data_IF_370532374061
#
_entry.id   IF_370532374061
#
_cell.length_a   1.000
_cell.length_b   1.000
_cell.length_c   1.000
_cell.angle_alpha   90.00
_cell.angle_beta   90.00
_cell.angle_gamma   90.00
#
_symmetry.space_group_name_H-M   'P 1'
#
loop_
_entity.id
_entity.type
_entity.pdbx_description
1 polymer ?
#
# COMPACT_ATOMS: atom_id res chain seq x y z
N UNK A 1 -11.10 -45.51 -15.79
CA UNK A 1 -11.57 -44.72 -15.55
C UNK A 1 -11.65 -43.57 -14.26
N UNK A 2 -11.21 -43.85 -13.22
CA UNK A 2 -10.57 -43.12 -11.95
C UNK A 2 -9.77 -42.45 -12.64
N UNK A 3 -8.16 -42.72 -12.94
CA UNK A 3 -7.33 -42.14 -13.18
C UNK A 3 -7.46 -41.01 -14.25
N UNK A 4 -8.81 -40.84 -15.40
CA UNK A 4 -8.73 -39.91 -16.18
C UNK A 4 -9.92 -39.25 -15.45
N UNK A 5 -10.63 -39.23 -14.91
CA UNK A 5 -11.16 -38.21 -13.90
C UNK A 5 -10.53 -37.42 -12.95
N UNK A 6 -8.97 -38.06 -12.54
CA UNK A 6 -8.04 -37.58 -11.39
C UNK A 6 -7.29 -37.00 -12.51
N UNK A 7 -6.83 -36.96 -13.63
CA UNK A 7 -6.47 -36.13 -14.52
C UNK A 7 -7.09 -34.69 -14.83
N UNK A 8 -8.36 -35.07 -15.59
CA UNK A 8 -9.29 -33.83 -15.50
C UNK A 8 -9.70 -33.03 -14.37
N UNK A 9 -9.62 -33.63 -13.10
CA UNK A 9 -10.09 -32.12 -11.96
C UNK A 9 -8.63 -31.92 -11.65
N UNK A 10 -7.40 -32.26 -11.74
CA UNK A 10 -6.03 -31.82 -11.92
C UNK A 10 -5.72 -30.84 -12.71
N UNK A 11 -6.31 -31.11 -13.79
CA UNK A 11 -5.67 -29.64 -15.29
C UNK A 11 -7.48 -28.80 -14.60
N UNK A 12 -8.38 -28.74 -14.31
CA UNK A 12 -9.10 -28.00 -14.01
C UNK A 12 -8.58 -27.34 -12.78
N UNK A 13 -8.09 -28.10 -11.72
CA UNK A 13 -7.92 -27.20 -10.37
C UNK A 13 -6.73 -26.24 -10.83
N UNK A 14 -5.61 -27.03 -11.36
CA UNK A 14 -4.70 -26.11 -11.47
C UNK A 14 -4.78 -24.81 -12.16
N UNK A 15 -5.84 -24.85 -13.79
CA UNK A 15 -6.19 -23.77 -14.43
C UNK A 15 -6.57 -22.95 -13.41
N UNK A 16 -7.90 -23.39 -12.67
CA UNK A 16 -8.19 -22.24 -11.67
C UNK A 16 -7.63 -21.26 -10.98
N UNK A 17 -6.68 -22.73 -10.46
CA UNK A 17 -6.09 -21.88 -9.24
C UNK A 17 -4.60 -21.13 -10.23
N UNK A 18 -4.08 -21.25 -10.98
CA UNK A 18 -3.55 -19.74 -11.99
C UNK A 18 -4.81 -18.73 -11.90
N UNK A 19 -5.69 -18.54 -12.64
CA UNK A 19 -7.00 -17.68 -12.81
C UNK A 19 -7.15 -16.70 -11.35
N UNK A 20 -7.55 -17.78 -10.64
CA UNK A 20 -7.67 -16.57 -9.22
C UNK A 20 -6.94 -15.95 -8.35
N UNK A 21 -5.73 -16.93 -8.77
CA UNK A 21 -4.21 -16.59 -7.61
C UNK A 21 -3.84 -15.24 -8.06
N UNK A 22 -3.96 -15.36 -9.68
CA UNK A 22 -3.36 -13.80 -10.17
C UNK A 22 -4.29 -12.90 -10.33
N UNK A 23 -5.30 -13.45 -10.40
CA UNK A 23 -6.62 -12.17 -10.03
C UNK A 23 -6.11 -11.42 -8.79
N UNK A 24 -6.15 -12.52 -7.93
CA UNK A 24 -6.25 -11.94 -6.24
C UNK A 24 -4.86 -11.42 -6.17
N UNK A 25 -3.75 -11.49 -6.69
CA UNK A 25 -2.45 -10.88 -6.18
C UNK A 25 -2.48 -9.21 -6.64
N UNK A 26 -3.42 -9.14 -7.86
CA UNK A 26 -3.52 -8.31 -8.68
C UNK A 26 -4.68 -6.87 -7.32
N UNK A 27 -5.12 -7.98 -6.57
CA UNK A 27 -5.78 -7.24 -5.36
C UNK A 27 -7.36 -7.08 -6.01
N UNK A 28 -8.04 -8.23 -7.13
CA UNK A 28 -9.20 -8.23 -7.32
C UNK A 28 -9.51 -8.52 -6.09
N UNK A 29 -11.35 -7.84 -5.55
CA UNK A 29 -12.12 -8.44 -4.67
C UNK A 29 -12.40 -10.20 -4.66
N UNK A 30 -12.97 -11.07 -3.71
CA UNK A 30 -13.44 -12.04 -3.82
C UNK A 30 -14.76 -11.57 -3.77
N UNK A 31 -15.27 -11.43 -4.62
CA UNK A 31 -16.78 -10.74 -4.78
C UNK A 31 -17.55 -12.46 -5.49
N UNK A 32 -19.09 -12.41 -5.06
CA UNK A 32 -19.42 -13.25 -5.90
C UNK A 32 -19.61 -13.09 -7.91
N UNK A 33 -19.71 -11.83 -7.70
CA UNK A 33 -19.46 -11.06 -9.38
C UNK A 33 -18.23 -11.58 -10.34
N UNK A 34 -17.14 -11.30 -9.34
CA UNK A 34 -16.02 -11.54 -9.47
C UNK A 34 -15.26 -13.03 -9.94
N UNK A 35 -15.67 -13.12 -9.01
CA UNK A 35 -15.59 -15.01 -9.00
C UNK A 35 -16.02 -15.84 -10.43
N UNK A 36 -17.47 -15.15 -10.35
CA UNK A 36 -18.33 -15.57 -11.84
C UNK A 36 -17.79 -15.09 -13.07
N UNK A 37 -17.23 -14.05 -13.00
CA UNK A 37 -16.56 -13.60 -14.03
C UNK A 37 -15.13 -14.11 -14.83
N UNK A 38 -14.44 -14.66 -13.57
CA UNK A 38 -13.14 -15.54 -13.39
C UNK A 38 -13.53 -17.02 -14.15
N UNK A 39 -14.42 -17.26 -13.27
CA UNK A 39 -15.03 -18.68 -13.91
C UNK A 39 -15.42 -18.86 -15.61
N UNK A 40 -15.77 -17.69 -15.93
CA UNK A 40 -16.25 -16.94 -17.03
C UNK A 40 -15.24 -17.09 -18.26
N UNK A 41 -14.52 -16.40 -17.79
CA UNK A 41 -12.75 -16.24 -18.17
C UNK A 41 -11.80 -18.22 -18.45
N UNK A 42 -11.92 -18.55 -17.29
CA UNK A 42 -11.74 -19.81 -17.86
C UNK A 42 -12.34 -20.86 -18.02
N UNK A 43 -13.68 -20.92 -17.92
CA UNK A 43 -14.50 -21.33 -18.96
C UNK A 43 -14.14 -21.71 -20.84
N UNK A 44 -14.16 -20.27 -20.40
CA UNK A 44 -13.90 -20.02 -22.40
C UNK A 44 -12.46 -20.06 -22.40
N UNK A 45 -11.22 -20.04 -21.78
CA UNK A 45 -10.16 -20.52 -22.27
C UNK A 45 -9.87 -22.04 -22.40
N UNK A 46 -10.77 -22.78 -21.11
CA UNK A 46 -10.64 -23.83 -21.41
C UNK A 46 -11.57 -24.85 -22.66
N UNK A 47 -12.80 -24.16 -23.29
CA UNK A 47 -13.19 -24.35 -24.22
C UNK A 47 -12.44 -24.23 -25.41
N UNK A 48 -11.51 -22.77 -25.67
CA UNK A 48 -10.55 -22.71 -26.31
C UNK A 48 -9.63 -23.89 -26.99
N UNK A 49 -8.75 -24.05 -25.37
CA UNK A 49 -7.91 -25.21 -25.79
C UNK A 49 -8.21 -26.44 -26.13
N UNK A 50 -10.11 -26.70 -25.69
CA UNK A 50 -10.25 -28.43 -26.40
C UNK A 50 -10.23 -28.32 -27.40
N UNK A 51 -10.83 -27.31 -28.57
CA UNK A 51 -11.05 -26.97 -29.83
C UNK A 51 -9.82 -26.54 -30.21
N UNK A 52 -8.61 -26.10 -30.17
CA UNK A 52 -7.27 -26.37 -30.76
C UNK A 52 -6.66 -27.76 -30.24
N UNK A 53 -6.94 -28.70 -29.25
CA UNK A 53 -6.61 -29.77 -29.30
C UNK A 53 -6.83 -30.81 -30.18
N UNK A 54 -8.44 -30.61 -30.73
CA UNK A 54 -9.26 -31.35 -31.65
C UNK A 54 -8.46 -31.11 -33.12
N UNK A 55 -8.04 -30.04 -33.71
CA UNK A 55 -7.57 -29.04 -34.52
C UNK A 55 -6.36 -29.39 -34.58
N UNK A 56 -5.04 -29.04 -34.10
CA UNK A 56 -3.89 -28.91 -34.08
C UNK A 56 -3.17 -30.33 -33.51
N UNK A 57 -4.29 -31.02 -32.75
CA UNK A 57 -3.12 -32.66 -32.30
C UNK A 57 -2.63 -32.16 -30.84
N UNK A 58 -2.45 -32.80 -29.76
CA UNK A 58 -2.13 -33.07 -28.65
C UNK A 58 -0.97 -32.35 -28.02
N UNK A 59 0.22 -32.35 -29.07
CA UNK A 59 1.80 -32.25 -28.99
C UNK A 59 1.75 -30.77 -29.06
N UNK A 60 1.46 -30.06 -30.17
CA UNK A 60 1.17 -28.77 -30.25
C UNK A 60 0.15 -27.85 -29.23
N UNK A 61 -1.01 -28.34 -28.84
CA UNK A 61 -1.70 -27.83 -28.26
C UNK A 61 -1.05 -27.88 -26.37
N UNK A 62 -0.06 -29.00 -25.70
CA UNK A 62 0.41 -28.67 -24.81
C UNK A 62 1.42 -27.82 -25.21
N UNK A 63 1.98 -27.33 -26.36
CA UNK A 63 3.53 -26.67 -26.07
C UNK A 63 3.24 -24.95 -25.95
N UNK A 64 1.72 -25.03 -26.54
CA UNK A 64 1.09 -23.21 -26.68
C UNK A 64 0.26 -23.51 -25.02
N UNK A 65 -0.84 -24.45 -24.72
CA UNK A 65 -0.86 -23.82 -23.54
C UNK A 65 -1.12 -22.97 -22.65
N UNK A 66 0.12 -22.15 -21.97
CA UNK A 66 0.53 -21.03 -21.58
C UNK A 66 -0.15 -20.20 -22.42
N UNK A 67 0.04 -20.01 -23.60
CA UNK A 67 -0.50 -18.52 -24.41
C UNK A 67 -1.95 -18.73 -24.31
N UNK A 68 -2.83 -19.35 -24.40
CA UNK A 68 -4.05 -19.88 -24.55
C UNK A 68 -4.82 -20.18 -23.18
N UNK A 69 -3.62 -20.19 -22.13
CA UNK A 69 -4.50 -19.74 -20.64
C UNK A 69 -4.10 -18.46 -20.19
N UNK A 70 -3.01 -17.92 -20.15
CA UNK A 70 -2.47 -16.77 -20.22
C UNK A 70 -2.48 -15.44 -20.54
N UNK A 71 -2.92 -15.45 -22.04
CA UNK A 71 -3.01 -14.78 -23.07
C UNK A 71 -4.49 -13.80 -22.57
N UNK A 72 -5.76 -14.90 -22.85
CA UNK A 72 -6.62 -14.77 -22.26
C UNK A 72 -7.41 -13.67 -20.72
N UNK A 73 -6.30 -14.56 -19.61
CA UNK A 73 -6.29 -13.75 -18.70
C UNK A 73 -5.95 -12.61 -18.85
N UNK A 74 -4.64 -12.62 -19.15
CA UNK A 74 -4.13 -11.04 -19.42
C UNK A 74 -5.15 -9.73 -19.66
N UNK A 75 -5.32 -10.47 -21.38
CA UNK A 75 -6.88 -9.89 -22.11
C UNK A 75 -7.77 -9.11 -20.77
N UNK A 76 -7.94 -10.05 -19.91
CA UNK A 76 -9.22 -10.20 -18.95
C UNK A 76 -8.94 -8.99 -17.80
N UNK A 77 -7.58 -9.27 -16.89
CA UNK A 77 -6.55 -7.79 -15.90
C UNK A 77 -6.85 -6.79 -16.67
N UNK A 78 -5.82 -6.82 -17.99
CA UNK A 78 -5.58 -5.55 -18.21
C UNK A 78 -7.00 -4.79 -19.18
N UNK A 79 -8.04 -5.26 -19.72
CA UNK A 79 -8.59 -4.38 -20.29
C UNK A 79 -10.55 -4.74 -19.25
N UNK A 80 -10.38 -5.46 -18.94
CA UNK A 80 -11.63 -5.64 -17.76
C UNK A 80 -11.66 -4.72 -16.49
N UNK A 81 -10.40 -5.33 -15.76
CA UNK A 81 -10.21 -4.81 -14.94
C UNK A 81 -9.60 -3.77 -14.65
N UNK A 82 -8.70 -3.00 -15.93
CA UNK A 82 -8.10 -1.99 -15.85
C UNK A 82 -6.62 -1.87 -15.14
N UNK A 83 -6.34 -3.17 -14.94
CA UNK A 83 -4.71 -3.05 -14.19
C UNK A 83 -4.12 -2.68 -15.42
N UNK A 84 -2.88 -2.52 -14.73
CA UNK A 84 -1.06 -1.93 -15.35
C UNK A 84 -0.90 -3.55 -16.32
N UNK A 85 -0.01 -3.28 -17.42
CA UNK A 85 0.01 -4.29 -17.90
C UNK A 85 1.17 -5.32 -17.16
N UNK A 86 2.08 -3.97 -17.01
CA UNK A 86 3.42 -4.81 -15.77
C UNK A 86 3.33 -5.78 -15.08
N UNK A 87 2.42 -5.39 -13.61
CA UNK A 87 1.70 -6.16 -12.82
C UNK A 87 0.88 -7.61 -12.91
N UNK A 88 0.14 -6.92 -14.45
CA UNK A 88 -0.30 -8.17 -14.81
C UNK A 88 0.06 -9.31 -15.10
N UNK A 89 1.39 -9.64 -16.01
CA UNK A 89 2.53 -10.11 -16.41
C UNK A 89 3.15 -10.84 -15.02
N UNK A 90 3.20 -9.51 -14.23
CA UNK A 90 4.23 -10.40 -13.28
C UNK A 90 3.26 -11.33 -12.43
N UNK A 91 2.28 -11.12 -12.07
CA UNK A 91 1.44 -11.59 -11.32
C UNK A 91 1.02 -13.15 -11.97
N UNK A 92 0.61 -13.37 -12.91
CA UNK A 92 0.57 -14.50 -14.02
C UNK A 92 1.77 -15.59 -13.90
N UNK A 93 2.90 -14.45 -14.00
CA UNK A 93 4.31 -15.46 -13.49
C UNK A 93 4.53 -15.90 -12.19
N UNK A 94 3.98 -15.05 -11.51
CA UNK A 94 4.14 -15.17 -10.08
C UNK A 94 3.08 -16.47 -9.14
N UNK A 95 1.64 -16.68 -9.98
CA UNK A 95 0.92 -17.90 -10.53
C UNK A 95 1.08 -19.13 -10.23
N UNK A 96 2.29 -18.74 -11.57
CA UNK A 96 2.83 -20.07 -12.46
C UNK A 96 3.72 -20.60 -11.29
N UNK A 97 4.53 -19.76 -10.97
CA UNK A 97 6.06 -20.51 -9.96
C UNK A 97 5.18 -20.96 -8.94
N UNK A 98 4.35 -20.65 -8.24
CA UNK A 98 3.42 -20.68 -6.92
C UNK A 98 2.94 -22.33 -7.52
N UNK A 99 2.89 -22.78 -9.09
CA UNK A 99 2.41 -24.13 -8.86
C UNK A 99 3.17 -25.22 -8.70
N UNK A 100 4.21 -24.70 -8.63
CA UNK A 100 5.49 -26.15 -7.88
C UNK A 100 5.18 -26.56 -6.88
N UNK A 101 4.98 -25.84 -6.10
CA UNK A 101 4.54 -26.43 -4.68
C UNK A 101 3.87 -28.03 -5.07
N UNK A 102 3.13 -27.75 -5.86
CA UNK A 102 1.87 -28.61 -5.90
C UNK A 102 2.50 -30.05 -7.02
N UNK A 103 3.29 -29.04 -8.31
CA UNK A 103 4.09 -30.62 -9.10
C UNK A 103 5.60 -31.34 -8.36
N UNK A 104 6.35 -30.75 -7.18
CA UNK A 104 7.00 -31.23 -6.32
C UNK A 104 6.74 -32.14 -5.33
N UNK A 105 5.31 -32.04 -4.47
CA UNK A 105 4.70 -32.47 -3.45
C UNK A 105 4.24 -34.05 -4.58
N UNK A 106 3.84 -33.84 -5.55
CA UNK A 106 3.24 -35.04 -6.73
C UNK A 106 4.16 -35.79 -6.99
N UNK A 107 5.15 -35.32 -7.55
CA UNK A 107 6.52 -35.85 -7.88
C UNK A 107 6.85 -37.15 -6.96
N UNK A 108 7.13 -36.39 -5.92
CA UNK A 108 7.78 -37.02 -3.95
C UNK A 108 6.67 -37.78 -3.93
N UNK A 109 5.47 -38.00 -3.84
CA UNK A 109 4.46 -38.57 -3.83
C UNK A 109 4.29 -40.31 -4.95
N UNK A 110 4.62 -39.89 -5.96
CA UNK A 110 5.22 -40.69 -7.10
C UNK A 110 6.29 -41.62 -7.15
N UNK A 111 6.95 -41.00 -6.59
CA UNK A 111 8.27 -41.27 -6.43
C UNK A 111 8.40 -42.86 -4.76
N UNK A 112 7.35 -41.94 -3.93
CA UNK A 112 7.44 -43.22 -2.98
C UNK A 112 6.13 -44.24 -3.16
N UNK A 113 5.00 -43.90 -4.19
CA UNK A 113 4.11 -44.90 -4.20
C UNK A 113 4.16 -45.76 -4.97
N UNK A 114 4.80 -45.24 -6.51
CA UNK A 114 4.71 -45.90 -7.77
C UNK A 114 3.55 -46.18 -8.23
N UNK A 115 2.55 -45.31 -8.25
CA UNK A 115 1.24 -45.05 -8.65
C UNK A 115 0.50 -43.86 -8.93
N UNK A 116 0.11 -43.84 -10.19
CA UNK A 116 -0.18 -42.43 -10.98
C UNK A 116 -0.97 -42.14 -9.47
N UNK A 117 -2.20 -42.38 -10.09
CA UNK A 117 -3.48 -42.39 -8.69
C UNK A 117 -2.77 -41.29 -7.84
N UNK A 118 -2.11 -42.08 -6.49
CA UNK A 118 -1.66 -41.05 -5.75
C UNK A 118 -0.78 -39.73 -6.51
N UNK A 119 -0.13 -39.61 -7.31
CA UNK A 119 0.37 -38.54 -7.77
C UNK A 119 -0.61 -37.52 -8.13
N UNK A 120 -1.87 -37.82 -8.97
CA UNK A 120 -2.92 -36.59 -9.20
C UNK A 120 -3.64 -36.15 -7.99
N UNK A 121 -3.91 -37.09 -6.70
CA UNK A 121 -4.43 -36.94 -5.83
C UNK A 121 -3.42 -35.88 -4.90
N UNK A 122 -2.69 -36.56 -4.32
CA UNK A 122 -1.65 -35.24 -3.68
C UNK A 122 -1.54 -34.05 -4.30
N UNK A 123 -1.48 -34.01 -5.77
CA UNK A 123 -1.07 -32.64 -6.29
C UNK A 123 -2.67 -32.02 -6.22
N UNK A 124 -3.68 -32.11 -6.38
CA UNK A 124 -5.58 -31.76 -5.96
C UNK A 124 -4.99 -31.23 -4.40
N UNK A 125 -4.84 -31.74 -3.65
CA UNK A 125 -5.11 -31.75 -2.30
C UNK A 125 -3.76 -30.59 -1.56
N UNK A 126 -3.11 -30.67 -2.14
CA UNK A 126 -1.66 -29.81 -2.03
C UNK A 126 -2.09 -28.59 -2.96
N UNK A 127 -2.55 -28.84 -4.02
CA UNK A 127 -3.17 -26.94 -4.76
C UNK A 127 -3.92 -26.47 -3.95
N UNK A 128 -4.81 -26.82 -3.29
CA UNK A 128 -6.26 -26.49 -2.69
C UNK A 128 -5.64 -26.07 -1.33
N UNK A 129 -4.74 -26.61 -0.71
CA UNK A 129 -4.09 -26.33 0.49
C UNK A 129 -3.18 -24.72 0.25
N UNK A 130 -2.29 -24.80 -0.63
CA UNK A 130 -1.19 -23.94 -1.03
C UNK A 130 -2.68 -22.91 -1.30
N UNK A 131 -3.60 -22.98 -2.08
CA UNK A 131 -3.94 -21.77 -2.41
C UNK A 131 -4.83 -21.16 -1.79
N UNK A 132 -5.66 -21.66 -0.26
CA UNK A 132 -6.31 -21.39 0.74
C UNK A 132 -5.34 -20.89 1.77
N UNK A 133 -3.85 -21.10 1.27
CA UNK A 133 -2.37 -20.40 2.15
C UNK A 133 -2.57 -19.00 1.38
N UNK A 134 -2.08 -19.07 0.00
CA UNK A 134 -1.61 -17.99 -0.52
C UNK A 134 -3.21 -16.95 -0.31
N UNK A 135 -3.76 -17.28 -1.04
CA UNK A 135 -5.12 -16.62 -0.94
C UNK A 135 -5.51 -15.52 0.31
N UNK A 136 -4.88 -16.38 1.60
CA UNK A 136 -5.24 -15.85 2.64
C UNK A 136 -4.52 -14.95 3.09
N UNK A 137 -3.00 -15.16 3.00
CA UNK A 137 -1.64 -14.42 3.53
C UNK A 137 -1.01 -13.82 2.87
N UNK A 138 -0.73 -14.26 1.14
CA UNK A 138 -0.03 -13.22 0.77
C UNK A 138 -0.73 -12.37 -0.31
N UNK A 139 -2.13 -12.63 -0.82
CA UNK A 139 -3.10 -12.19 -1.89
C UNK A 139 -3.16 -10.09 -0.90
N UNK A 140 -3.40 -9.62 0.00
CA UNK A 140 -3.71 -8.46 0.35
C UNK A 140 -2.02 -7.36 -0.03
N UNK A 141 -0.94 -8.64 0.54
CA UNK A 141 0.20 -8.39 0.50
C UNK A 141 0.87 -8.00 -0.86
N UNK A 142 0.74 -8.70 -1.29
CA UNK A 142 1.10 -9.15 -3.33
C UNK A 142 0.43 -7.49 -3.99
N UNK A 143 -1.03 -7.22 -3.52
CA UNK A 143 -1.39 -6.53 -4.39
C UNK A 143 -0.87 -5.01 -4.04
N UNK A 144 -0.69 -4.46 -2.71
CA UNK A 144 -0.02 -4.12 -2.44
C UNK A 144 1.27 -3.45 -3.07
N UNK A 145 1.70 -4.54 -3.01
CA UNK A 145 3.39 -4.22 -3.89
C UNK A 145 2.94 -4.50 -4.98
N UNK A 146 2.31 -5.12 -5.56
CA UNK A 146 2.60 -4.94 -7.24
C UNK A 146 1.68 -3.12 -7.33
N UNK A 147 0.72 -2.46 -7.08
CA UNK A 147 0.60 -1.14 -7.04
C UNK A 147 1.72 -0.29 -7.09
N UNK A 148 3.12 -1.07 -6.86
CA UNK A 148 4.23 0.54 -6.54
C UNK A 148 4.64 0.65 -7.84
N UNK A 149 5.75 1.11 -7.83
CA UNK A 149 6.47 2.08 -9.43
C UNK A 149 6.86 1.01 -9.81
N UNK A 150 7.25 1.34 -11.38
CA UNK A 150 7.66 0.27 -12.24
C UNK A 150 8.90 -0.31 -12.18
N UNK A 151 10.21 0.70 -10.85
CA UNK A 151 11.08 0.35 -10.39
C UNK A 151 11.29 -1.35 -9.71
N UNK A 152 10.24 -1.16 -8.79
CA UNK A 152 10.58 -1.67 -7.80
C UNK A 152 9.59 -3.29 -8.01
N UNK A 153 8.66 -3.27 -8.89
CA UNK A 153 8.13 -4.18 -9.69
C UNK A 153 9.36 -5.22 -10.87
N UNK A 154 9.88 -4.53 -11.26
CA UNK A 154 10.93 -4.97 -11.74
C UNK A 154 11.98 -6.33 -11.09
N UNK A 155 12.11 -5.17 -10.30
CA UNK A 155 13.15 -6.48 -9.15
C UNK A 155 12.24 -7.69 -8.49
N UNK A 156 10.85 -7.37 -8.24
CA UNK A 156 9.54 -8.29 -8.14
C UNK A 156 9.44 -9.28 -8.80
N UNK A 157 9.18 -8.69 -10.37
CA UNK A 157 8.83 -9.67 -11.64
C UNK A 157 10.35 -10.49 -12.05
N UNK A 158 11.37 -10.08 -11.50
CA UNK A 158 12.38 -10.55 -12.27
C UNK A 158 12.93 -12.24 -11.92
N UNK A 159 12.39 -12.91 -10.66
CA UNK A 159 12.80 -14.08 -10.34
C UNK A 159 11.53 -14.86 -11.08
N UNK A 160 10.24 -14.73 -11.09
CA UNK A 160 9.22 -14.90 -11.58
C UNK A 160 9.42 -15.13 -13.00
N UNK A 161 10.02 -14.24 -13.92
CA UNK A 161 10.65 -14.30 -15.28
C UNK A 161 11.55 -15.30 -15.38
N UNK A 162 12.76 -15.04 -14.82
CA UNK A 162 13.85 -15.97 -14.76
C UNK A 162 13.35 -17.42 -15.17
N UNK A 163 12.43 -18.08 -14.04
CA UNK A 163 11.76 -19.30 -13.63
C UNK A 163 10.80 -20.11 -15.00
N UNK A 164 10.51 -18.36 -15.62
CA UNK A 164 9.21 -18.87 -16.36
C UNK A 164 10.14 -19.23 -17.97
N UNK A 165 11.36 -18.91 -18.25
CA UNK A 165 12.49 -18.54 -19.69
C UNK A 165 12.64 -20.26 -19.42
N UNK A 166 13.60 -20.25 -18.14
CA UNK A 166 14.29 -21.71 -17.33
C UNK A 166 13.20 -22.63 -17.69
N UNK A 167 12.24 -22.59 -17.19
CA UNK A 167 11.20 -23.44 -17.32
C UNK A 167 11.22 -24.14 -18.53
N UNK A 168 10.84 -22.96 -19.50
CA UNK A 168 10.08 -23.50 -20.78
C UNK A 168 11.28 -23.66 -21.51
N UNK A 169 12.60 -23.17 -21.30
CA UNK A 169 13.63 -23.38 -22.10
C UNK A 169 14.36 -25.13 -21.76
N UNK A 170 13.81 -25.35 -20.74
CA UNK A 170 14.34 -26.49 -19.97
C UNK A 170 13.70 -28.03 -20.74
N UNK A 171 12.03 -27.40 -20.19
CA UNK A 171 10.99 -28.46 -20.56
C UNK A 171 10.54 -28.99 -21.81
N UNK A 172 10.53 -27.85 -22.34
CA UNK A 172 9.52 -27.28 -24.01
C UNK A 172 10.63 -27.33 -25.08
N UNK A 173 11.37 -26.79 -25.01
CA UNK A 173 12.03 -26.55 -26.15
C UNK A 173 13.36 -27.42 -25.84
N UNK A 174 13.91 -28.35 -25.22
CA UNK A 174 15.15 -28.83 -24.94
C UNK A 174 15.00 -30.34 -23.67
N UNK A 175 14.90 -31.31 -23.94
CA UNK A 175 14.44 -32.03 -23.01
C UNK A 175 16.02 -32.87 -22.83
N UNK A 176 17.13 -32.01 -22.93
CA UNK A 176 18.42 -32.38 -22.39
C UNK A 176 19.12 -32.77 -20.78
N UNK A 177 17.55 -31.72 -20.11
CA UNK A 177 17.68 -32.08 -18.46
C UNK A 177 17.19 -33.19 -18.35
N UNK A 178 15.85 -33.48 -18.77
CA UNK A 178 14.89 -34.96 -18.25
C UNK A 178 15.60 -36.11 -18.50
N UNK A 179 16.55 -35.96 -19.40
CA UNK A 179 17.27 -37.17 -19.08
C UNK A 179 18.06 -38.16 -18.22
N UNK A 180 17.73 -37.19 -17.05
CA UNK A 180 17.88 -37.60 -15.13
C UNK A 180 16.67 -37.53 -15.14
N UNK A 181 17.31 -37.94 -13.21
CA UNK A 181 15.79 -38.40 -12.38
C UNK A 181 15.25 -36.74 -12.16
N UNK A 182 13.91 -37.12 -12.80
CA UNK A 182 12.92 -36.13 -12.73
C UNK A 182 12.58 -35.23 -11.46
N UNK A 183 12.98 -35.78 -10.50
CA UNK A 183 12.88 -35.65 -8.89
C UNK A 183 14.10 -34.29 -8.32
N UNK A 184 15.23 -34.28 -9.18
CA UNK A 184 16.15 -33.70 -9.02
C UNK A 184 15.77 -31.88 -9.60
N UNK A 185 15.16 -32.06 -11.01
CA UNK A 185 15.10 -31.07 -11.98
C UNK A 185 14.14 -30.05 -11.37
N UNK A 186 12.97 -30.93 -10.83
CA UNK A 186 11.98 -30.01 -9.96
C UNK A 186 12.11 -29.61 -9.03
N UNK A 187 13.16 -30.51 -7.81
CA UNK A 187 13.44 -29.74 -6.89
C UNK A 187 14.06 -27.90 -6.73
N UNK A 188 14.74 -28.03 -7.92
CA UNK A 188 15.09 -26.58 -8.14
C UNK A 188 13.96 -25.25 -8.53
N UNK A 189 13.00 -25.68 -8.97
CA UNK A 189 11.52 -24.95 -9.47
C UNK A 189 11.14 -24.92 -7.86
N UNK A 190 11.02 -26.24 -7.34
CA UNK A 190 10.71 -26.23 -5.70
C UNK A 190 11.52 -24.95 -4.68
N UNK A 191 12.55 -25.36 -4.86
CA UNK A 191 13.59 -24.03 -3.96
C UNK A 191 13.51 -22.62 -4.41
N UNK A 192 13.58 -22.49 -5.96
CA UNK A 192 12.69 -20.96 -6.08
C UNK A 192 11.52 -20.55 -6.07
N UNK A 193 10.72 -21.47 -5.89
CA UNK A 193 8.89 -20.81 -5.34
C UNK A 193 9.57 -20.82 -3.70
N UNK A 194 9.69 -21.16 -3.15
CA UNK A 194 10.02 -21.45 -1.76
C UNK A 194 10.97 -20.02 -1.41
N UNK A 195 12.35 -19.78 -2.00
CA UNK A 195 12.60 -18.43 -2.10
C UNK A 195 12.04 -17.19 -2.21
N UNK A 196 11.45 -17.28 -3.13
CA UNK A 196 10.61 -16.38 -3.98
C UNK A 196 9.26 -15.80 -2.93
N UNK A 197 8.67 -16.67 -2.45
CA UNK A 197 7.75 -16.54 -1.73
C UNK A 197 8.18 -16.12 0.04
N UNK A 198 9.41 -16.41 0.33
CA UNK A 198 10.22 -16.24 1.41
C UNK A 198 10.20 -14.71 1.13
N UNK A 199 10.80 -13.88 -0.51
CA UNK A 199 10.84 -12.82 -0.65
C UNK A 199 10.26 -11.90 -0.51
N UNK A 200 8.97 -12.44 -1.29
CA UNK A 200 7.87 -11.41 -1.06
C UNK A 200 7.59 -10.98 0.17
N UNK A 201 7.97 -12.34 1.15
CA UNK A 201 7.50 -11.59 2.85
C UNK A 201 8.49 -11.13 3.58
N UNK A 202 9.00 -11.08 3.15
CA UNK A 202 10.54 -10.06 3.68
C UNK A 202 10.54 -9.08 3.45
N UNK A 203 10.48 -8.75 1.84
CA UNK A 203 10.38 -7.50 1.69
C UNK A 203 9.32 -6.64 1.72
N UNK A 204 8.02 -7.07 1.95
CA UNK A 204 7.14 -6.76 2.15
C UNK A 204 7.10 -6.25 4.00
N UNK A 205 7.87 -6.99 4.92
CA UNK A 205 7.80 -6.41 6.12
C UNK A 205 8.94 -4.86 6.49
N UNK A 206 10.34 -5.16 5.36
CA UNK A 206 11.09 -3.93 4.93
C UNK A 206 9.77 -2.80 4.86
N UNK A 207 9.16 -3.57 3.71
CA UNK A 207 8.43 -2.16 3.13
C UNK A 207 7.49 -1.68 4.10
N UNK A 208 6.89 -2.39 5.15
CA UNK A 208 5.94 -1.84 6.34
C UNK A 208 6.99 -0.80 7.51
N UNK A 209 7.94 -1.92 7.62
CA UNK A 209 8.72 -0.60 8.69
C UNK A 209 9.14 0.47 8.18
N UNK A 210 9.62 0.72 6.76
CA UNK A 210 9.94 2.01 6.15
C UNK A 210 8.82 2.90 6.10
N UNK A 211 7.38 2.45 5.77
CA UNK A 211 6.62 3.30 5.73
C UNK A 211 6.22 3.29 7.38
N UNK A 212 6.61 3.36 8.03
CA UNK A 212 6.05 3.22 9.70
C UNK A 212 7.18 4.54 10.21
N UNK A 213 7.97 4.30 9.71
CA UNK A 213 9.26 4.69 10.29
C UNK A 213 9.35 6.66 9.22
N UNK A 214 8.75 6.61 8.08
CA UNK A 214 8.17 7.89 7.05
C UNK A 214 7.19 8.39 7.95
N UNK A 215 5.82 7.61 8.61
CA UNK A 215 4.62 8.38 9.31
C UNK A 215 5.31 8.75 10.46
N UNK A 216 5.73 8.27 11.22
CA UNK A 216 6.66 8.70 12.41
C UNK A 216 7.63 9.67 11.99
N UNK A 217 8.09 10.02 11.67
CA UNK A 217 8.85 11.14 10.75
C UNK A 217 8.27 12.06 10.89
N UNK A 218 7.19 12.12 9.90
CA UNK A 218 6.50 13.15 9.54
C UNK A 218 5.69 13.55 10.66
N UNK A 219 5.14 12.85 11.50
CA UNK A 219 4.33 13.48 13.12
C UNK A 219 5.50 13.88 13.75
N UNK A 220 6.42 13.34 14.22
CA UNK A 220 7.71 13.85 14.72
C UNK A 220 8.24 15.59 14.14
N UNK A 221 7.89 15.85 12.97
CA UNK A 221 8.26 16.98 12.55
C UNK A 221 7.09 17.87 12.47
N UNK A 222 6.09 17.49 12.57
CA UNK A 222 4.82 18.50 13.06
C UNK A 222 5.19 18.60 14.41
N UNK A 223 5.31 17.84 15.34
CA UNK A 223 5.47 18.05 16.79
C UNK A 223 6.54 19.06 16.75
N UNK A 224 7.84 18.95 16.15
CA UNK A 224 9.00 20.04 16.26
C UNK A 224 8.44 21.14 15.97
N UNK A 225 7.99 21.25 14.87
CA UNK A 225 6.91 22.30 14.52
C UNK A 225 6.51 23.21 15.43
N UNK A 226 5.43 22.57 15.79
CA UNK A 226 4.62 23.27 16.91
C UNK A 226 4.71 23.81 17.99
N UNK A 227 5.94 22.62 18.33
CA UNK A 227 6.78 23.17 19.75
C UNK A 227 7.54 24.62 19.46
N UNK A 228 8.09 24.70 18.21
CA UNK A 228 8.88 25.85 17.91
C UNK A 228 7.79 27.08 17.48
N UNK A 229 6.99 26.83 17.10
CA UNK A 229 6.00 27.89 16.90
C UNK A 229 5.36 28.47 19.16
N UNK A 230 5.22 27.59 19.41
CA UNK A 230 5.21 27.50 20.75
C UNK A 230 6.39 28.80 21.77
N UNK A 231 7.69 28.03 21.23
CA UNK A 231 8.61 28.76 22.19
C UNK A 231 8.48 29.99 21.72
N UNK A 232 8.36 30.30 20.38
CA UNK A 232 8.38 31.67 19.41
C UNK A 232 7.27 32.52 20.58
N UNK A 233 6.11 32.15 20.58
CA UNK A 233 5.25 32.65 21.20
C UNK A 233 5.39 32.79 22.75
N UNK A 234 5.95 32.07 23.27
CA UNK A 234 6.50 32.26 24.87
C UNK A 234 7.47 33.43 24.77
N UNK A 235 8.54 33.53 23.93
CA UNK A 235 9.82 34.79 23.80
C UNK A 235 9.09 36.18 23.66
N UNK A 236 7.95 35.83 22.79
CA UNK A 236 7.45 37.45 22.09
C UNK A 236 6.44 37.67 24.05
N UNK A 237 5.92 36.99 24.12
CA UNK A 237 5.27 37.16 25.21
C UNK A 237 5.95 37.83 26.30
N UNK A 238 6.91 36.85 26.59
CA UNK A 238 8.27 37.76 27.40
C UNK A 238 8.72 38.93 27.35
N UNK A 239 9.14 39.27 25.82
CA UNK A 239 9.52 40.33 25.39
C UNK A 239 8.22 41.58 25.68
N UNK A 240 7.20 41.02 25.55
CA UNK A 240 5.79 42.14 26.25
C UNK A 240 6.21 42.38 27.06
N UNK A 241 6.39 41.69 28.20
CA UNK A 241 6.21 41.31 29.70
C UNK A 241 7.29 42.42 30.34
N UNK A 242 8.90 42.75 29.57
CA UNK A 242 9.76 43.11 29.61
C UNK A 242 9.44 44.40 30.03
N UNK A 243 8.14 44.83 28.50
CA UNK A 243 8.05 46.29 28.38
C UNK A 243 7.38 46.88 28.75
N UNK A 244 6.22 45.90 29.05
CA UNK A 244 4.83 46.74 30.14
C UNK A 244 5.41 46.59 31.80
N UNK A 245 6.31 45.96 32.21
CA UNK A 245 7.35 46.00 33.12
C UNK A 245 8.23 47.65 33.58
N UNK A 246 8.61 47.77 32.10
CA UNK A 246 9.37 48.89 32.32
C UNK A 246 8.68 50.14 32.14
N UNK A 247 7.64 49.92 31.52
CA UNK A 247 6.70 51.12 31.42
C UNK A 247 5.89 51.78 32.81
N UNK A 248 5.66 50.50 33.16
CA UNK A 248 5.15 50.54 34.71
C UNK A 248 6.27 51.18 35.33
N UNK A 249 7.62 50.84 35.75
CA UNK A 249 8.73 51.34 36.78
C UNK A 249 8.49 52.79 36.47
N UNK A 250 8.75 53.39 35.05
CA UNK A 250 8.44 54.71 34.73
C UNK A 250 7.64 55.65 35.19
N UNK A 251 6.13 55.20 34.73
CA UNK A 251 4.81 55.80 35.16
C UNK A 251 4.85 55.61 36.73
N UNK A 252 5.43 55.15 37.66
CA UNK A 252 5.53 54.30 38.95
C UNK A 252 6.85 55.72 39.72
N UNK A 253 7.66 55.78 39.05
CA UNK A 253 9.08 56.64 39.39
C UNK A 253 8.37 57.67 38.84
N UNK A 254 7.93 58.55 37.80
CA UNK A 254 7.16 59.73 37.54
C UNK A 254 6.07 60.53 38.68
N UNK A 255 5.01 58.98 39.13
CA UNK A 255 4.04 59.25 40.37
C UNK A 255 5.23 59.69 41.75
N UNK A 256 5.58 59.05 41.82
CA UNK A 256 6.77 59.09 42.77
C UNK A 256 7.42 60.80 43.02
N UNK A 257 8.18 61.33 42.37
CA UNK A 257 8.45 62.33 41.49
C UNK A 257 7.55 63.49 42.04
N UNK A 258 6.89 63.75 41.56
CA UNK A 258 5.87 64.48 41.74
C UNK A 258 4.70 64.73 43.39
N UNK A 259 4.67 63.38 43.82
CA UNK A 259 4.50 63.50 45.15
C UNK A 259 5.57 64.06 45.97
N UNK A 260 7.13 63.53 45.92
CA UNK A 260 8.59 63.86 46.75
C UNK A 260 8.27 65.53 46.75
N UNK A 261 7.74 66.39 45.43
CA UNK A 261 8.13 67.51 44.72
C UNK A 261 6.95 68.37 45.70
N UNK A 262 5.77 67.78 46.51
CA UNK A 262 4.69 68.29 47.10
C UNK A 262 3.55 68.91 45.97
N UNK A 263 3.46 68.54 44.75
CA UNK A 263 2.43 68.52 43.61
C UNK A 263 1.63 67.59 43.77
N UNK A 264 0.91 67.47 44.48
CA UNK A 264 -0.31 66.16 44.36
C UNK A 264 -0.87 66.31 43.20
N UNK A 265 -1.70 67.35 43.69
CA UNK A 265 -2.37 67.93 41.89
C UNK A 265 -2.27 67.22 40.72
N UNK A 266 -0.42 67.49 40.12
CA UNK A 266 -0.05 67.15 39.27
C UNK A 266 0.18 65.59 38.87
N UNK A 267 0.19 64.86 40.28
CA UNK A 267 0.35 63.19 40.16
C UNK A 267 -1.41 62.96 39.80
N UNK A 268 -2.63 63.39 40.60
CA UNK A 268 -3.83 63.21 40.30
C UNK A 268 -4.03 62.90 38.95
N UNK A 269 -3.57 64.63 38.33
CA UNK A 269 -3.86 64.66 36.82
C UNK A 269 -3.51 63.18 36.02
N UNK A 270 -2.01 63.15 36.22
CA UNK A 270 -1.57 62.44 35.26
C UNK A 270 -1.49 60.89 35.16
N UNK A 271 -2.51 60.38 36.39
CA UNK A 271 -3.33 58.79 36.73
C UNK A 271 -3.87 59.31 36.04
N UNK A 272 -5.01 60.22 35.92
CA UNK A 272 -6.48 60.11 34.73
C UNK A 272 -5.75 60.07 33.58
N UNK A 273 -4.75 60.57 32.86
CA UNK A 273 -4.51 60.67 31.92
C UNK A 273 -3.86 59.18 31.33
N UNK A 274 -2.97 58.40 32.13
CA UNK A 274 -2.53 56.72 32.02
C UNK A 274 -3.93 56.18 32.30
N UNK A 275 -4.98 56.26 32.73
CA UNK A 275 -6.01 56.11 32.92
C UNK A 275 -7.07 55.86 31.41
N UNK A 276 -6.53 57.13 30.94
CA UNK A 276 -7.71 57.35 30.24
C UNK A 276 -6.96 57.04 28.47
N UNK A 277 -5.93 56.92 28.99
CA UNK A 277 -4.91 56.03 27.61
C UNK A 277 -4.84 54.18 27.12
N UNK A 278 -5.52 53.78 28.81
CA UNK A 278 -5.83 52.45 28.95
C UNK A 278 -7.47 52.43 29.03
N UNK A 279 -8.45 52.90 29.46
CA UNK A 279 -9.96 52.51 28.96
C UNK A 279 -10.41 52.80 27.08
N UNK A 280 -8.99 53.12 26.74
CA UNK A 280 -9.31 53.44 25.12
C UNK A 280 -8.74 52.54 24.53
N UNK A 281 -8.33 51.44 25.07
CA UNK A 281 -7.77 49.82 25.00
C UNK A 281 -8.76 48.65 25.50
N UNK A 282 -10.45 49.29 25.64
CA UNK A 282 -10.99 48.20 25.91
C UNK A 282 -11.01 47.15 24.49
N UNK A 283 -11.39 45.75 25.05
CA UNK A 283 -11.80 45.06 24.21
C UNK A 283 -13.19 44.99 23.52
N UNK A 284 -13.30 45.46 22.18
CA UNK A 284 -14.70 45.93 21.61
C UNK A 284 -15.39 44.24 21.57
N UNK A 285 -16.56 44.06 23.03
CA UNK A 285 -17.18 43.12 22.79
C UNK A 285 -18.46 42.98 21.76
N UNK A 286 -18.06 42.38 20.55
CA UNK A 286 -19.24 42.37 19.71
C UNK A 286 -20.49 41.72 19.81
N UNK A 287 -20.40 40.16 20.55
CA UNK A 287 -21.13 39.73 20.85
C UNK A 287 -21.13 39.22 22.14
N UNK A 288 -22.41 38.19 22.97
CA UNK A 288 -22.40 37.48 23.84
C UNK A 288 -21.24 36.60 24.13
N UNK A 289 -20.37 35.92 22.84
CA UNK A 289 -20.02 34.97 22.71
C UNK A 289 -18.16 34.97 22.76
N UNK A 290 -17.73 34.48 23.76
CA UNK A 290 -15.83 35.01 23.47
C UNK A 290 -15.33 34.43 22.65
N UNK A 291 -15.21 33.53 22.30
CA UNK A 291 -14.60 32.59 21.07
C UNK A 291 -15.03 33.67 19.67
N UNK A 292 -16.13 34.23 19.33
CA UNK A 292 -16.78 35.13 18.56
C UNK A 292 -16.32 36.45 17.93
N UNK A 293 -16.01 36.77 19.43
CA UNK A 293 -15.25 38.01 19.81
C UNK A 293 -13.95 38.21 19.57
N UNK A 294 -13.34 36.86 19.91
CA UNK A 294 -11.70 37.14 19.89
C UNK A 294 -11.40 36.44 18.28
N UNK A 295 -12.15 36.09 17.35
CA UNK A 295 -12.15 35.90 15.73
C UNK A 295 -12.60 36.94 15.37
N UNK A 296 -13.47 37.88 16.06
CA UNK A 296 -13.68 39.22 15.55
C UNK A 296 -12.93 40.52 15.55
N UNK A 297 -12.11 40.38 16.49
CA UNK A 297 -11.31 41.35 16.95
C UNK A 297 -10.03 41.34 16.46
N UNK A 298 -10.02 39.78 15.97
CA UNK A 298 -8.33 39.59 14.90
C UNK A 298 -8.57 39.95 13.55
N UNK A 299 -10.04 39.90 13.14
CA UNK A 299 -10.18 40.08 12.03
C UNK A 299 -10.03 41.96 11.54
N UNK A 300 -11.18 42.64 12.78
CA UNK A 300 -10.82 43.85 12.82
C UNK A 300 -9.34 44.79 12.97
N UNK A 301 -7.82 44.06 13.90
CA UNK A 301 -6.45 44.37 13.85
C UNK A 301 -6.01 44.37 12.41
N UNK A 302 -6.54 43.14 11.62
CA UNK A 302 -6.25 43.00 10.04
C UNK A 302 -6.49 43.90 9.29
N UNK A 303 -7.81 44.21 9.50
CA UNK A 303 -8.57 45.43 8.63
C UNK A 303 -8.51 46.56 8.93
N UNK A 304 -7.43 47.11 10.06
CA UNK A 304 -7.16 48.79 10.18
C UNK A 304 -6.19 48.33 9.89
N UNK A 305 -5.27 47.25 9.80
CA UNK A 305 -3.51 47.36 9.59
C UNK A 305 -3.99 47.31 8.09
N UNK A 306 -4.87 47.15 6.99
CA UNK A 306 -5.13 46.95 5.66
C UNK A 306 -5.71 48.15 5.28
N UNK A 307 -5.65 49.62 6.11
CA UNK A 307 -6.75 50.30 6.29
C UNK A 307 -7.90 50.05 5.17
N UNK A 308 -8.71 49.03 5.79
CA UNK A 308 -10.37 49.19 5.19
C UNK A 308 -11.06 49.30 5.69
N UNK A 309 -11.74 50.14 5.08
CA UNK A 309 -12.91 51.15 6.21
C UNK A 309 -14.48 50.59 5.41
N UNK A 310 -15.01 49.61 6.08
CA UNK A 310 -16.71 49.69 6.04
C UNK A 310 -17.42 50.61 5.44
N UNK A 311 -17.72 50.96 4.44
CA UNK A 311 -18.57 51.84 3.68
C UNK A 311 -20.16 51.10 4.32
N UNK A 312 -20.79 52.20 5.33
CA UNK A 312 -22.49 51.88 5.76
C UNK A 312 -23.02 51.99 4.53
#
# INVERSE_FOLDING_TARGET
MLLQILTYTHHLTTMLFGIFLSAFFLGVKQNKKNVCILLGGGAVSGLFFLICNTVFGSLFTEAVYPIFVHLPLFLLLVFYYRFRWLPSIISIMTAYLCCQFSNWAGIFALSLSGLDWVYYLVRIIVTVAVFAFLSRYLCQTTALLFAKSDRELYILGAMPFVYYVFDYSTTKFSMLLYSGNKVVVEFLAFAMCISYVIFLFVYFQEYELKNRAEQYGQLTNMQLNSLHSEIEQVRSSEHRMKILRHDMRHHLAAIQTFISQQEPERALDYIQEINKQYDDTVIHSFCRNELLNSVLSIYQTRFAENQIVFVE
#
